data_IF_411583772157
#
_entry.id   IF_411583772157
#
_cell.length_a   1.000
_cell.length_b   1.000
_cell.length_c   1.000
_cell.angle_alpha   90.00
_cell.angle_beta   90.00
_cell.angle_gamma   90.00
#
_symmetry.space_group_name_H-M   'P 1'
#
loop_
_entity.id
_entity.type
_entity.pdbx_description
1 polymer ?
#
# COMPACT_ATOMS: atom_id res chain seq x y z
N UNK A 1 -4.34 -36.51 -51.97
CA UNK A 1 -3.52 -36.36 -50.79
C UNK A 1 -4.52 -36.10 -49.32
N UNK A 2 -4.84 -37.35 -49.25
CA UNK A 2 -5.71 -36.79 -47.75
C UNK A 2 -4.90 -36.63 -46.42
N UNK A 3 -4.97 -35.59 -45.89
CA UNK A 3 -4.29 -35.65 -44.80
C UNK A 3 -5.51 -35.43 -43.57
N UNK A 4 -4.71 -36.52 -43.19
CA UNK A 4 -5.42 -37.07 -41.52
C UNK A 4 -5.47 -36.27 -40.51
N UNK A 5 -6.90 -35.97 -39.97
CA UNK A 5 -6.76 -34.69 -39.20
C UNK A 5 -5.98 -35.00 -37.70
N UNK A 6 -5.80 -36.35 -37.42
CA UNK A 6 -5.68 -37.06 -36.55
C UNK A 6 -3.91 -36.51 -36.03
N UNK A 7 -3.16 -35.96 -37.24
CA UNK A 7 -2.04 -35.75 -36.90
C UNK A 7 -1.98 -34.55 -36.41
N UNK A 8 -2.87 -33.54 -36.96
CA UNK A 8 -2.98 -32.43 -36.63
C UNK A 8 -3.43 -31.64 -35.35
N UNK A 9 -4.29 -32.79 -34.77
CA UNK A 9 -4.53 -32.86 -33.08
C UNK A 9 -3.84 -33.08 -32.34
N UNK A 10 -2.42 -34.11 -32.50
CA UNK A 10 -1.49 -34.63 -31.89
C UNK A 10 -0.37 -33.02 -31.43
N UNK A 11 -0.06 -32.58 -32.99
CA UNK A 11 0.63 -31.55 -33.17
C UNK A 11 0.10 -30.17 -32.04
N UNK A 12 -1.08 -29.65 -32.39
CA UNK A 12 -1.80 -28.86 -31.33
C UNK A 12 -1.36 -29.12 -29.78
N UNK A 13 -1.70 -30.70 -29.40
CA UNK A 13 -1.59 -30.89 -28.20
C UNK A 13 0.08 -30.76 -27.64
N UNK A 14 0.95 -31.11 -28.33
CA UNK A 14 2.10 -30.63 -28.02
C UNK A 14 2.52 -28.92 -27.74
N UNK A 15 1.85 -28.74 -28.87
CA UNK A 15 2.21 -27.00 -28.69
C UNK A 15 1.55 -26.42 -27.79
N UNK A 16 0.17 -26.64 -27.25
CA UNK A 16 -0.11 -26.18 -25.73
C UNK A 16 0.06 -26.57 -24.87
N UNK A 17 1.29 -28.22 -24.77
CA UNK A 17 1.70 -28.16 -23.64
C UNK A 17 3.17 -27.70 -23.42
N UNK A 18 4.03 -27.24 -24.12
CA UNK A 18 4.90 -26.92 -24.72
C UNK A 18 4.96 -25.15 -24.36
N UNK A 19 3.61 -24.50 -24.64
CA UNK A 19 3.53 -23.17 -24.22
C UNK A 19 3.19 -23.03 -22.96
N UNK A 20 2.26 -23.90 -22.31
CA UNK A 20 1.99 -24.05 -20.93
C UNK A 20 2.98 -24.03 -19.91
N UNK A 21 3.68 -24.95 -20.29
CA UNK A 21 5.36 -25.55 -19.76
C UNK A 21 6.48 -23.77 -19.65
N UNK A 22 6.32 -23.56 -20.47
CA UNK A 22 7.14 -21.99 -21.07
C UNK A 22 6.61 -20.87 -20.16
N UNK A 23 5.21 -20.71 -20.14
CA UNK A 23 4.56 -19.50 -19.54
C UNK A 23 4.77 -20.06 -17.98
N UNK A 24 4.42 -21.62 -17.51
CA UNK A 24 4.79 -21.62 -15.97
C UNK A 24 6.16 -21.61 -15.95
N UNK A 25 6.98 -22.30 -16.62
CA UNK A 25 8.65 -22.40 -16.40
C UNK A 25 9.56 -20.46 -16.76
N UNK A 26 8.78 -19.82 -17.41
CA UNK A 26 9.80 -18.54 -17.84
C UNK A 26 9.16 -17.34 -16.95
N UNK A 27 7.83 -17.06 -16.39
CA UNK A 27 7.35 -16.10 -15.06
C UNK A 27 8.37 -16.06 -14.31
N UNK A 28 9.84 -15.60 -14.62
CA UNK A 28 10.49 -15.27 -13.13
C UNK A 28 10.19 -14.46 -12.38
N UNK A 29 9.28 -14.55 -11.27
CA UNK A 29 8.64 -13.47 -10.16
C UNK A 29 9.79 -12.74 -10.47
N UNK A 30 8.65 -11.20 -10.37
CA UNK A 30 9.37 -10.34 -9.93
C UNK A 30 10.44 -9.85 -8.75
N UNK A 31 11.93 -9.94 -8.82
CA UNK A 31 12.42 -9.33 -7.33
C UNK A 31 12.06 -8.56 -6.61
N UNK A 32 11.69 -8.72 -5.24
CA UNK A 32 11.40 -8.13 -4.51
C UNK A 32 11.64 -6.93 -4.25
N UNK A 33 10.80 -5.12 -4.65
CA UNK A 33 11.74 -4.64 -4.45
C UNK A 33 12.16 -4.01 -2.96
N UNK A 34 13.15 -3.64 -2.76
CA UNK A 34 13.60 -3.19 -1.74
C UNK A 34 13.37 -1.68 -1.25
N UNK A 35 12.09 -1.88 -0.14
CA UNK A 35 12.25 -0.27 0.05
C UNK A 35 13.10 0.16 1.17
N UNK A 36 14.22 0.88 0.32
CA UNK A 36 15.22 1.54 1.53
C UNK A 36 14.81 2.80 1.33
N UNK A 37 13.98 3.52 2.09
CA UNK A 37 13.77 4.68 2.90
C UNK A 37 15.16 5.32 2.42
N UNK A 38 15.38 6.31 1.32
CA UNK A 38 16.35 6.60 1.25
C UNK A 38 16.68 8.21 1.93
N UNK A 39 15.57 8.95 2.58
CA UNK A 39 15.67 9.51 4.16
C UNK A 39 15.73 9.00 5.02
N UNK A 40 16.84 9.14 5.59
CA UNK A 40 17.31 9.06 7.26
C UNK A 40 15.81 9.47 7.81
N UNK A 41 15.49 8.66 8.53
CA UNK A 41 14.74 8.55 10.15
C UNK A 41 15.31 10.26 10.67
N UNK A 42 14.08 11.23 10.89
CA UNK A 42 14.86 12.11 11.17
C UNK A 42 14.75 11.96 12.92
N UNK A 43 15.50 12.30 13.82
CA UNK A 43 16.25 12.67 15.26
C UNK A 43 15.11 12.96 16.01
N UNK A 44 14.29 14.07 15.79
CA UNK A 44 13.40 14.27 16.48
C UNK A 44 11.78 12.86 16.69
N UNK A 45 12.20 12.18 16.09
CA UNK A 45 10.81 11.15 16.03
C UNK A 45 10.41 10.53 17.33
N UNK A 46 9.19 10.46 17.96
CA UNK A 46 9.24 9.83 19.29
C UNK A 46 9.06 8.43 18.44
N UNK A 47 9.81 7.87 19.82
CA UNK A 47 9.55 5.82 19.38
C UNK A 47 8.44 5.55 20.24
N UNK A 48 7.55 4.89 19.69
CA UNK A 48 6.17 4.34 20.11
C UNK A 48 6.67 2.69 20.47
N UNK A 49 6.35 2.34 21.88
CA UNK A 49 6.46 1.11 22.04
C UNK A 49 4.74 0.19 22.75
N UNK A 50 4.60 -0.90 21.89
CA UNK A 50 3.96 -1.66 22.74
C UNK A 50 4.09 -2.99 23.13
N UNK A 51 4.32 -2.89 24.41
CA UNK A 51 5.13 -4.14 24.64
C UNK A 51 3.77 -5.33 24.74
N UNK A 52 2.85 -5.42 24.86
CA UNK A 52 1.90 -6.88 24.48
C UNK A 52 1.93 -7.24 23.21
N UNK A 53 2.11 -6.54 22.21
CA UNK A 53 2.69 -7.25 20.38
C UNK A 53 3.71 -7.24 20.75
N UNK A 54 4.67 -6.45 20.89
CA UNK A 54 6.46 -6.51 20.95
C UNK A 54 6.87 -5.13 19.87
N UNK A 55 5.82 -4.66 19.37
CA UNK A 55 5.63 -3.68 18.24
C UNK A 55 6.56 -2.52 18.87
N UNK A 56 7.66 -1.77 17.98
CA UNK A 56 8.23 -1.06 18.41
C UNK A 56 8.07 0.25 16.90
N UNK A 57 7.90 1.40 16.88
CA UNK A 57 8.01 2.08 15.52
C UNK A 57 8.60 3.53 16.01
N UNK A 58 9.12 4.31 14.99
CA UNK A 58 9.20 6.07 15.23
C UNK A 58 8.38 6.65 14.36
N UNK A 59 7.43 8.08 14.89
CA UNK A 59 6.79 8.34 13.92
C UNK A 59 7.02 10.14 14.56
N UNK A 60 6.72 10.87 13.98
CA UNK A 60 6.84 12.30 13.83
C UNK A 60 5.77 12.55 15.61
N UNK A 61 6.20 13.77 16.41
CA UNK A 61 5.10 14.45 17.23
C UNK A 61 3.96 14.96 16.67
N UNK A 62 2.69 14.48 17.33
CA UNK A 62 1.68 14.98 17.35
C UNK A 62 0.29 13.90 16.39
N UNK A 63 1.19 12.61 15.88
CA UNK A 63 0.07 11.47 15.85
C UNK A 63 -0.76 11.37 16.96
N UNK A 64 -1.94 10.70 16.78
CA UNK A 64 -2.86 10.39 17.54
C UNK A 64 -2.53 8.94 17.93
N UNK A 65 -2.32 7.75 18.89
CA UNK A 65 -2.38 6.68 19.00
C UNK A 65 -3.83 6.66 19.52
N UNK A 66 -4.74 5.64 18.55
CA UNK A 66 -5.49 5.16 19.32
C UNK A 66 -5.49 3.49 19.21
N UNK A 67 -5.78 2.69 20.26
CA UNK A 67 -6.10 1.79 20.17
C UNK A 67 -7.36 1.15 19.67
N UNK A 68 -7.45 0.37 18.83
CA UNK A 68 -9.17 -0.26 17.83
C UNK A 68 -9.26 -1.87 18.60
N UNK A 69 -10.13 -2.41 18.32
CA UNK A 69 -10.29 -3.71 18.25
C UNK A 69 -9.36 -4.58 17.59
N UNK A 70 -8.79 -4.37 16.34
CA UNK A 70 -7.73 -4.57 15.43
C UNK A 70 -6.35 -4.09 15.64
N UNK A 71 -6.22 -3.65 16.22
CA UNK A 71 -4.94 -3.37 16.93
C UNK A 71 -4.27 -1.82 17.15
N UNK A 72 -3.28 -0.83 16.32
CA UNK A 72 -2.86 0.43 16.88
C UNK A 72 -3.63 0.98 15.85
N UNK A 73 -4.20 2.17 15.82
CA UNK A 73 -4.22 3.46 14.98
C UNK A 73 -3.28 4.54 15.08
N UNK A 74 -2.05 4.73 14.41
CA UNK A 74 -1.69 6.22 14.28
C UNK A 74 -2.56 7.27 13.91
N UNK A 75 -3.27 8.20 14.01
CA UNK A 75 -4.12 9.16 13.43
C UNK A 75 -3.25 10.24 13.55
N UNK A 76 -2.97 10.95 12.27
CA UNK A 76 -3.03 12.40 12.04
C UNK A 76 -4.15 13.18 12.73
N UNK A 77 -3.99 13.93 13.41
CA UNK A 77 -4.44 14.87 14.48
C UNK A 77 -4.69 15.80 13.24
N UNK A 78 -4.15 16.30 12.99
CA UNK A 78 -4.26 17.32 11.38
C UNK A 78 -3.61 16.93 9.97
N UNK A 79 -4.03 17.09 8.89
CA UNK A 79 -3.17 17.03 7.86
C UNK A 79 -2.15 17.99 7.55
N UNK A 80 -2.64 19.58 8.33
CA UNK A 80 -1.71 20.30 8.33
C UNK A 80 -0.46 20.30 7.50
N UNK A 81 0.48 19.58 7.84
CA UNK A 81 2.20 19.20 7.19
C UNK A 81 1.89 18.66 5.44
N UNK A 82 0.68 18.12 5.16
CA UNK A 82 1.08 17.35 4.07
C UNK A 82 -0.25 18.11 3.10
N UNK A 83 -1.23 18.69 3.50
CA UNK A 83 -2.47 18.76 2.92
C UNK A 83 -2.08 20.51 2.32
N UNK A 84 -1.99 21.16 1.33
CA UNK A 84 -1.50 22.01 1.19
C UNK A 84 -2.84 22.83 0.10
N UNK A 85 -3.71 22.37 0.01
CA UNK A 85 -4.88 22.45 -0.61
C UNK A 85 -6.02 22.72 0.32
N UNK A 86 -7.47 23.71 0.11
CA UNK A 86 -8.09 23.68 0.54
C UNK A 86 -9.07 22.45 0.77
N UNK A 87 -8.70 21.84 -0.22
CA UNK A 87 -9.90 19.98 -0.03
C UNK A 87 -9.46 19.88 1.00
N UNK A 88 -10.57 18.79 2.16
CA UNK A 88 -10.15 18.25 3.05
C UNK A 88 -9.74 16.79 2.97
N UNK A 89 -8.52 16.60 3.62
CA UNK A 89 -7.93 14.87 3.70
C UNK A 89 -8.34 14.44 5.04
N UNK A 90 -8.70 13.47 5.06
CA UNK A 90 -8.69 12.65 6.11
C UNK A 90 -7.19 11.37 5.87
N UNK A 91 -6.27 11.43 6.85
CA UNK A 91 -5.15 10.31 7.13
C UNK A 91 -4.80 9.85 8.08
N UNK A 92 -4.71 8.66 7.66
CA UNK A 92 -4.66 7.12 9.14
C UNK A 92 -3.65 6.54 8.70
N UNK A 93 -2.71 5.85 9.36
CA UNK A 93 -2.06 4.46 9.29
C UNK A 93 -2.32 3.91 10.60
N UNK A 94 -2.61 2.50 10.02
CA UNK A 94 -3.38 1.51 11.04
C UNK A 94 -2.23 0.43 10.93
N UNK A 95 -1.32 -0.12 12.26
CA UNK A 95 -1.26 -1.33 12.12
C UNK A 95 -1.97 -1.80 12.94
N UNK A 96 -2.60 -3.53 12.24
CA UNK A 96 -2.87 -4.22 12.63
C UNK A 96 -2.45 -5.63 13.36
N UNK A 97 -2.28 -5.69 14.67
CA UNK A 97 -1.18 -6.71 15.03
C UNK A 97 -2.11 -7.95 16.24
N UNK A 98 -2.16 -8.82 16.48
CA UNK A 98 -2.17 -9.99 15.22
C UNK A 98 -3.52 -10.04 14.32
N UNK A 99 -3.04 -10.12 12.93
CA UNK A 99 -4.62 -10.86 12.37
C UNK A 99 -4.61 -12.12 12.44
N UNK A 100 -5.44 -13.04 11.72
CA UNK A 100 -5.53 -13.98 11.62
C UNK A 100 -5.82 -14.58 10.06
N UNK A 101 -5.53 -13.53 8.93
CA UNK A 101 -5.09 -13.60 7.87
C UNK A 101 -4.67 -12.45 7.08
N UNK A 102 -3.60 -12.22 6.54
CA UNK A 102 -3.15 -11.18 5.83
C UNK A 102 -3.88 -10.60 4.22
N UNK A 103 -5.30 -11.42 3.81
CA UNK A 103 -6.06 -10.61 2.99
C UNK A 103 -6.34 -9.26 2.83
N UNK A 104 -5.97 -8.65 2.40
CA UNK A 104 -6.50 -6.85 2.22
C UNK A 104 -7.73 -6.98 2.22
N UNK A 105 -8.91 -6.46 2.82
CA UNK A 105 -9.98 -6.22 3.56
C UNK A 105 -10.62 -4.82 2.30
N UNK A 106 -10.67 -5.08 1.41
CA UNK A 106 -11.26 -4.14 0.48
C UNK A 106 -12.19 -4.73 -0.72
N UNK A 107 -12.93 -3.15 -0.67
CA UNK A 107 -13.11 -3.02 -2.13
C UNK A 107 -13.03 -2.02 -2.97
N UNK A 108 -12.97 -2.06 -4.30
CA UNK A 108 -11.61 -0.89 -4.87
C UNK A 108 -10.87 -1.76 -6.03
N UNK A 109 -10.26 -1.31 -7.00
CA UNK A 109 -9.58 -1.52 -7.56
C UNK A 109 -7.83 -1.80 -6.67
N UNK A 110 -7.76 -3.21 -6.72
CA UNK A 110 -6.23 -3.43 -6.25
C UNK A 110 -5.51 -3.48 -7.13
N UNK A 111 -4.27 -2.87 -7.22
CA UNK A 111 -2.48 -2.66 -7.78
C UNK A 111 -2.19 -4.68 -7.80
N UNK A 112 -1.89 -4.79 -8.60
CA UNK A 112 -0.98 -6.00 -8.42
C UNK A 112 -0.42 -6.32 -7.07
N UNK A 113 -0.38 -7.33 -6.22
CA UNK A 113 0.72 -7.65 -5.22
C UNK A 113 2.06 -7.70 -5.20
N UNK A 114 2.83 -6.77 -5.13
CA UNK A 114 4.31 -6.59 -5.19
C UNK A 114 5.01 -7.10 -3.71
N UNK A 115 6.28 -7.83 -3.92
CA UNK A 115 7.14 -8.24 -3.04
C UNK A 115 7.68 -7.17 -2.56
N UNK A 116 7.88 -6.73 -1.26
CA UNK A 116 8.92 -5.81 -0.97
C UNK A 116 9.73 -6.11 0.80
N UNK A 117 10.50 -5.43 0.57
CA UNK A 117 11.25 -6.10 1.73
C UNK A 117 11.64 -4.70 3.01
N UNK A 118 11.26 -4.83 4.22
CA UNK A 118 11.41 -3.64 5.25
C UNK A 118 11.95 -4.24 6.83
N UNK A 119 13.17 -3.94 6.55
CA UNK A 119 13.94 -4.06 7.74
C UNK A 119 14.03 -5.71 7.71
N UNK A 120 14.05 -6.25 6.53
CA UNK A 120 14.45 -7.91 6.68
C UNK A 120 13.69 -8.67 6.67
N UNK A 121 12.16 -8.34 6.92
CA UNK A 121 10.97 -8.98 6.92
C UNK A 121 10.08 -8.67 5.44
N UNK A 122 9.91 -9.70 4.73
CA UNK A 122 9.23 -9.33 3.17
C UNK A 122 8.09 -8.96 3.31
N UNK A 123 7.57 -8.22 2.83
CA UNK A 123 6.17 -7.90 2.68
C UNK A 123 5.25 -8.33 1.57
N UNK A 124 3.97 -8.30 1.62
CA UNK A 124 2.85 -7.84 0.09
C UNK A 124 2.84 -6.69 0.76
N UNK A 125 3.13 -5.56 -0.76
CA UNK A 125 2.60 -4.34 -0.99
C UNK A 125 1.43 -4.36 -1.66
N UNK A 126 0.29 -4.20 -1.40
CA UNK A 126 -0.54 -3.98 -1.93
C UNK A 126 -1.13 -2.57 -2.24
N UNK A 127 -1.36 -1.80 -3.33
CA UNK A 127 -1.84 -0.83 -3.14
C UNK A 127 -3.55 -0.27 -3.88
N UNK A 128 -4.33 0.42 -3.41
CA UNK A 128 -5.98 0.53 -3.47
C UNK A 128 -6.22 1.77 -3.99
N UNK A 129 -7.42 1.76 -4.90
CA UNK A 129 -7.58 3.22 -4.92
C UNK A 129 -9.21 3.10 -5.03
N UNK A 130 -10.21 3.83 -4.88
CA UNK A 130 -11.54 3.90 -4.76
C UNK A 130 -11.81 5.29 -5.13
N UNK A 131 -13.30 5.59 -6.24
CA UNK A 131 -13.57 7.05 -5.71
C UNK A 131 -15.14 7.18 -6.18
N UNK A 132 -15.79 8.08 -5.65
CA UNK A 132 -17.22 7.76 -5.56
C UNK A 132 -18.02 8.88 -4.86
N UNK A 133 -19.13 9.22 -5.16
CA UNK A 133 -20.28 10.69 -4.42
C UNK A 133 -19.01 11.66 -4.31
N UNK A 134 -17.86 12.30 -4.93
CA UNK A 134 -17.54 13.20 -5.01
C UNK A 134 -16.07 13.15 -3.71
N UNK A 135 -15.54 11.84 -3.76
CA UNK A 135 -14.85 11.72 -2.92
C UNK A 135 -13.63 10.50 -3.77
N UNK A 136 -12.67 10.52 -3.19
CA UNK A 136 -11.30 9.73 -3.45
C UNK A 136 -10.84 8.90 -2.51
N UNK A 137 -10.62 7.96 -2.64
CA UNK A 137 -9.91 7.04 -1.32
C UNK A 137 -8.70 6.62 -1.92
N UNK A 138 -7.95 6.45 -1.10
CA UNK A 138 -6.49 5.65 -1.52
C UNK A 138 -5.54 5.56 -0.31
N UNK A 139 -5.18 4.25 -0.35
CA UNK A 139 -3.93 3.68 0.35
C UNK A 139 -3.12 2.38 -0.28
N UNK A 140 -2.21 2.06 0.64
CA UNK A 140 -1.49 1.19 0.52
C UNK A 140 -1.18 0.33 1.73
N UNK A 141 -1.34 -0.91 1.68
CA UNK A 141 -1.25 -2.03 2.49
C UNK A 141 0.50 -2.84 2.64
N UNK A 142 0.63 -3.17 3.87
CA UNK A 142 1.88 -3.57 4.17
C UNK A 142 1.67 -5.17 4.77
N UNK A 143 1.64 -6.10 3.98
CA UNK A 143 0.96 -7.57 5.11
C UNK A 143 2.23 -8.31 4.85
N UNK A 144 2.67 -9.04 6.33
CA UNK A 144 3.34 -10.17 6.42
C UNK A 144 2.89 -11.34 7.21
N UNK A 145 3.20 -12.71 7.13
CA UNK A 145 3.71 -13.19 7.85
C UNK A 145 4.48 -13.82 8.41
N UNK A 146 4.82 -13.85 10.25
CA UNK A 146 5.66 -13.91 10.89
C UNK A 146 4.99 -14.98 12.21
N UNK A 147 5.48 -15.93 12.70
CA UNK A 147 5.38 -16.88 13.55
C UNK A 147 3.56 -17.22 13.28
N UNK A 148 2.92 -17.57 12.25
CA UNK A 148 1.65 -17.88 11.56
C UNK A 148 0.91 -16.49 11.88
N UNK A 149 1.48 -15.15 12.58
CA UNK A 149 0.44 -14.25 12.82
C UNK A 149 0.60 -13.18 11.53
N UNK A 150 -0.81 -13.04 10.85
CA UNK A 150 -0.29 -11.63 10.36
C UNK A 150 -0.34 -10.35 10.57
N UNK A 151 0.78 -9.65 9.87
CA UNK A 151 1.20 -8.14 10.92
C UNK A 151 1.07 -7.67 9.60
N UNK A 152 0.43 -6.50 9.71
CA UNK A 152 -0.95 -5.24 8.38
C UNK A 152 -0.25 -3.95 8.90
N UNK A 153 -0.10 -3.07 8.46
CA UNK A 153 0.98 -1.98 7.92
C UNK A 153 -0.05 -0.84 6.92
N UNK A 154 -0.92 -0.57 7.22
CA UNK A 154 -1.66 0.42 5.98
C UNK A 154 -1.49 1.63 6.21
N UNK A 155 -1.90 2.39 5.01
CA UNK A 155 -2.19 3.91 5.04
C UNK A 155 -3.57 3.99 4.57
N UNK A 156 -4.43 4.76 4.94
CA UNK A 156 -5.75 5.48 4.20
C UNK A 156 -5.75 6.77 3.86
N UNK A 157 -5.82 7.14 3.39
CA UNK A 157 -6.46 8.41 2.90
C UNK A 157 -7.76 8.48 2.13
N UNK A 158 -8.74 9.79 2.60
CA UNK A 158 -9.26 9.98 1.94
C UNK A 158 -9.28 11.15 1.70
N UNK A 159 -9.97 12.29 0.60
CA UNK A 159 -10.27 13.32 0.13
C UNK A 159 -11.23 13.34 -0.71
N UNK A 160 -11.73 14.56 -1.37
CA UNK A 160 -12.72 15.31 -2.07
C UNK A 160 -11.75 14.96 -3.45
N UNK A 161 -13.03 14.38 -4.40
CA UNK A 161 -12.29 14.39 -5.91
C UNK A 161 -11.98 15.35 -6.73
N UNK A 162 -11.30 16.56 -6.53
CA UNK A 162 -10.30 17.72 -7.06
C UNK A 162 -11.39 18.83 -7.00
N UNK A 163 -10.20 19.93 -7.22
CA UNK A 163 -11.06 21.10 -7.53
C UNK A 163 -11.96 21.03 -8.27
N UNK A 164 -12.38 20.62 -9.49
CA UNK A 164 -13.56 20.63 -10.55
C UNK A 164 -15.10 20.82 -9.78
N UNK A 165 -14.84 20.07 -8.67
CA UNK A 165 -16.26 20.18 -7.86
C UNK A 165 -16.49 21.37 -7.24
N UNK A 166 -15.94 22.10 -6.83
CA UNK A 166 -15.97 24.02 -6.58
C UNK A 166 -16.49 24.78 -7.52
N UNK A 167 -15.65 24.69 -8.83
CA UNK A 167 -14.97 25.80 -9.56
C UNK A 167 -14.88 25.38 -11.23
N UNK A 168 -15.51 25.92 -12.04
CA UNK A 168 -14.95 25.50 -13.40
C UNK A 168 -13.31 26.64 -14.05
N UNK A 169 -13.03 27.29 -13.13
CA UNK A 169 -11.94 27.78 -13.81
C UNK A 169 -10.57 26.98 -13.70
N UNK A 170 -10.58 26.41 -15.02
CA UNK A 170 -9.07 25.18 -15.64
C UNK A 170 -7.62 25.54 -14.79
N UNK A 171 -7.52 26.72 -15.01
CA UNK A 171 -6.25 27.12 -14.09
C UNK A 171 -6.07 26.39 -12.88
N UNK A 172 -7.30 27.29 -11.90
CA UNK A 172 -7.56 26.95 -10.60
C UNK A 172 -7.33 25.00 -10.55
N UNK A 173 -8.05 24.37 -11.18
CA UNK A 173 -8.18 23.34 -11.18
C UNK A 173 -6.65 22.58 -11.32
N UNK A 174 -6.42 22.81 -12.48
CA UNK A 174 -4.61 22.08 -12.84
C UNK A 174 -4.15 22.38 -11.85
N UNK A 175 -4.17 23.74 -11.29
CA UNK A 175 -3.41 23.44 -10.13
C UNK A 175 -3.49 23.08 -8.47
N UNK A 176 -4.53 23.02 -8.51
CA UNK A 176 -4.98 22.38 -7.29
C UNK A 176 -5.03 21.28 -7.42
N UNK A 177 -5.32 20.47 -8.08
CA UNK A 177 -5.24 18.77 -8.37
C UNK A 177 -4.18 18.12 -8.99
N UNK A 178 -3.23 19.23 -9.33
CA UNK A 178 -1.32 18.75 -9.12
C UNK A 178 -0.94 18.75 -7.52
N UNK A 179 -0.94 20.04 -7.20
CA UNK A 179 -0.36 20.02 -5.81
C UNK A 179 -1.19 18.61 -4.86
N UNK A 180 -2.84 18.39 -5.07
CA UNK A 180 -3.02 17.47 -4.05
C UNK A 180 -2.40 16.09 -4.67
N UNK A 181 -1.84 15.67 -5.87
CA UNK A 181 -1.42 14.52 -6.43
C UNK A 181 0.21 14.85 -5.65
N UNK A 182 0.97 16.03 -5.73
CA UNK A 182 2.41 15.90 -4.72
C UNK A 182 2.28 15.70 -3.12
N UNK A 183 1.43 16.25 -3.08
CA UNK A 183 0.90 15.83 -1.01
C UNK A 183 0.41 14.50 -1.01
N UNK A 184 -0.03 14.04 -2.02
CA UNK A 184 -0.17 12.84 -1.56
C UNK A 184 1.12 11.54 -2.02
N UNK A 185 2.05 11.94 -2.84
CA UNK A 185 3.38 11.71 -3.30
C UNK A 185 4.45 11.75 -2.04
N UNK A 186 4.34 13.09 -1.14
CA UNK A 186 5.09 13.27 0.16
C UNK A 186 3.99 12.29 1.47
N UNK A 187 3.19 12.41 1.60
CA UNK A 187 2.41 11.36 2.31
C UNK A 187 2.89 9.62 2.00
N UNK A 188 2.61 9.59 0.75
CA UNK A 188 3.35 7.70 0.64
C UNK A 188 4.88 7.45 1.31
N UNK A 189 5.82 8.76 0.98
CA UNK A 189 7.30 8.91 0.87
C UNK A 189 6.97 8.81 2.69
N UNK A 190 6.16 9.91 3.24
CA UNK A 190 6.32 9.68 5.21
C UNK A 190 5.61 8.53 5.47
N UNK A 191 4.69 7.72 5.19
CA UNK A 191 4.24 6.70 5.25
C UNK A 191 5.29 5.54 5.11
N UNK A 192 6.20 5.02 4.07
CA UNK A 192 7.21 4.20 3.89
C UNK A 192 8.51 4.56 4.99
N UNK A 193 8.61 5.90 5.06
CA UNK A 193 9.59 6.13 6.00
C UNK A 193 9.08 5.48 7.77
N UNK A 194 7.97 5.72 7.94
CA UNK A 194 6.96 5.37 9.40
C UNK A 194 7.15 3.63 9.27
N UNK A 195 6.60 2.78 7.91
CA UNK A 195 6.83 1.39 8.05
C UNK A 195 8.47 1.59 8.09
N UNK A 196 9.49 1.78 7.81
CA UNK A 196 10.81 1.58 7.65
C UNK A 196 11.74 1.31 9.29
N UNK A 197 10.64 2.02 10.40
CA UNK A 197 10.92 2.24 11.75
C UNK A 197 10.49 1.09 12.17
N UNK A 198 9.35 0.51 12.31
CA UNK A 198 8.43 -0.57 12.22
C UNK A 198 9.40 -1.58 12.40
N UNK A 199 9.43 -2.50 14.11
CA UNK A 199 10.10 -3.43 14.58
C UNK A 199 8.87 -4.36 14.99
N UNK A 200 9.03 -5.33 14.70
CA UNK A 200 7.95 -6.74 15.48
C UNK A 200 9.24 -7.59 16.36
N UNK A 201 8.60 -7.41 17.41
CA UNK A 201 9.36 -8.63 18.79
C UNK A 201 9.75 -9.97 17.94
N UNK A 202 11.08 -10.25 18.47
CA UNK A 202 11.52 -11.46 18.04
C UNK A 202 10.24 -13.17 18.97
#
# INVERSE_FOLDING_TARGET
MKNSPKIIIGIISVLMVVLLAYVFFFQKAPAPQIIKSTQSVPKDWTSYNDFSSGLSLKAPAGLILTSTSDGLSLVFATTAPYAHTHLLREIRIDINIPLLDCMPTQNGSVSRPTAVNINGLSYTRNMWNDAGAGNIYEGIDYAAYQNRLCYRISFFSHSTNGESLYTNNQSQIKKVDAQQAKDMDDLFSFFNQVASTIRLGK
#
